data_IF_233513262835
#
_entry.id   IF_233513262835
#
_cell.length_a   1.000
_cell.length_b   1.000
_cell.length_c   1.000
_cell.angle_alpha   90.00
_cell.angle_beta   90.00
_cell.angle_gamma   90.00
#
_symmetry.space_group_name_H-M   'P 1'
#
loop_
_entity.id
_entity.type
_entity.pdbx_description
1 polymer ?
#
# COMPACT_ATOMS: atom_id res chain seq x y z
N UNK A 1 -18.81 -13.16 -0.98
CA UNK A 1 -17.69 -11.95 -0.40
C UNK A 1 -17.31 -12.22 0.89
N UNK A 2 -16.19 -13.19 1.45
CA UNK A 2 -16.10 -13.38 2.89
C UNK A 2 -14.55 -12.64 3.10
N UNK A 3 -15.20 -11.49 3.57
CA UNK A 3 -13.86 -10.46 3.97
C UNK A 3 -13.81 -10.79 5.40
N UNK A 4 -12.60 -11.30 5.66
CA UNK A 4 -11.88 -11.71 6.76
C UNK A 4 -11.72 -10.28 7.17
N UNK A 5 -13.00 -9.72 8.13
CA UNK A 5 -12.24 -8.83 9.00
C UNK A 5 -11.28 -8.37 9.69
N UNK A 6 -11.06 -9.68 10.70
CA UNK A 6 -10.18 -9.82 11.71
C UNK A 6 -8.38 -9.30 10.37
N UNK A 7 -8.25 -9.83 9.30
CA UNK A 7 -7.20 -9.71 8.33
C UNK A 7 -7.30 -7.71 8.11
N UNK A 8 -8.45 -7.63 7.84
CA UNK A 8 -8.43 -6.01 7.13
C UNK A 8 -8.06 -5.51 8.62
N UNK A 9 -8.73 -5.69 10.05
CA UNK A 9 -8.44 -4.84 10.88
C UNK A 9 -7.14 -5.39 11.30
N UNK A 10 -6.54 -6.22 11.86
CA UNK A 10 -5.29 -6.87 11.53
C UNK A 10 -4.17 -5.86 10.70
N UNK A 11 -4.76 -5.65 9.64
CA UNK A 11 -3.71 -4.93 8.46
C UNK A 11 -3.86 -3.66 8.67
N UNK A 12 -4.92 -2.47 9.03
CA UNK A 12 -5.24 -1.52 9.37
C UNK A 12 -4.59 -0.84 11.30
N UNK A 13 -4.41 -2.02 11.93
CA UNK A 13 -3.64 -1.28 13.04
C UNK A 13 -1.92 -1.26 12.68
N UNK A 14 -1.53 -1.04 12.06
CA UNK A 14 -0.07 -0.74 11.93
C UNK A 14 -0.29 1.26 11.08
N UNK A 15 0.79 1.83 11.30
CA UNK A 15 0.36 3.09 11.29
C UNK A 15 0.93 3.08 9.88
N UNK A 16 2.09 2.70 9.34
CA UNK A 16 2.37 2.78 8.02
C UNK A 16 1.59 2.27 7.11
N UNK A 17 0.91 1.47 7.34
CA UNK A 17 -0.22 0.79 6.05
C UNK A 17 -1.15 1.50 5.93
N UNK A 18 -1.38 2.18 7.29
CA UNK A 18 -2.31 3.52 6.96
C UNK A 18 -1.77 4.50 5.71
N UNK A 19 -0.99 5.42 6.07
CA UNK A 19 -0.06 6.09 5.23
C UNK A 19 0.09 5.33 3.96
N UNK A 20 -0.05 4.33 3.91
CA UNK A 20 0.30 3.90 2.16
C UNK A 20 -1.11 3.67 1.68
N UNK A 21 -2.31 3.03 2.53
CA UNK A 21 -3.11 3.61 1.81
C UNK A 21 -3.65 5.06 1.41
N UNK A 22 -3.53 6.09 2.84
CA UNK A 22 -3.78 7.48 2.31
C UNK A 22 -2.90 8.00 1.09
N UNK A 23 -2.03 7.56 0.90
CA UNK A 23 -1.66 8.14 -0.36
C UNK A 23 -2.21 7.63 -1.00
N UNK A 24 -2.28 6.35 -1.41
CA UNK A 24 -3.03 5.42 -2.84
C UNK A 24 -4.84 6.09 -2.60
N UNK A 25 -5.13 6.51 -1.36
CA UNK A 25 -6.21 7.48 -2.07
C UNK A 25 -6.40 8.70 -2.40
N UNK A 26 -4.97 9.47 -2.50
CA UNK A 26 -4.85 10.33 -2.77
C UNK A 26 -4.23 10.39 -4.47
N UNK A 27 -3.97 9.32 -4.85
CA UNK A 27 -3.05 9.01 -6.32
C UNK A 27 -3.64 7.36 -5.99
N UNK A 28 -4.75 7.24 -7.49
CA UNK A 28 -5.15 6.18 -7.69
C UNK A 28 -3.98 4.98 -8.30
N UNK A 29 -2.94 5.48 -8.60
CA UNK A 29 -2.20 4.15 -9.24
C UNK A 29 -0.99 4.97 -8.87
N UNK A 30 0.10 4.41 -8.40
CA UNK A 30 1.62 4.47 -7.75
C UNK A 30 2.26 3.83 -8.59
N UNK A 31 3.35 3.76 -8.76
CA UNK A 31 4.51 2.59 -8.40
C UNK A 31 5.10 2.50 -7.08
N UNK A 32 5.63 1.28 -7.04
CA UNK A 32 6.20 0.93 -5.55
C UNK A 32 7.52 1.93 -5.76
N UNK A 33 7.86 2.43 -6.33
CA UNK A 33 9.05 3.52 -6.59
C UNK A 33 8.62 5.05 -5.27
N UNK A 34 7.72 5.34 -7.01
CA UNK A 34 7.46 6.83 -6.53
C UNK A 34 6.09 6.70 -4.74
N UNK A 35 5.64 5.64 -4.51
CA UNK A 35 4.87 5.53 -3.62
C UNK A 35 6.42 5.37 -2.23
N UNK A 36 7.50 4.94 -2.48
CA UNK A 36 8.51 4.99 -1.93
C UNK A 36 9.10 6.12 -1.79
N UNK A 37 9.34 6.98 -2.12
CA UNK A 37 10.05 8.75 -2.01
C UNK A 37 8.48 9.53 -1.62
N UNK A 38 7.32 8.95 -1.95
CA UNK A 38 6.51 9.90 -1.70
C UNK A 38 6.04 9.72 0.23
N UNK A 39 6.99 8.46 0.61
CA UNK A 39 6.77 8.02 2.09
C UNK A 39 7.87 8.44 2.70
N UNK A 40 8.52 8.51 2.41
CA UNK A 40 9.66 9.44 2.58
C UNK A 40 9.84 10.77 2.68
N UNK A 41 9.36 11.62 1.51
CA UNK A 41 9.24 12.93 0.98
C UNK A 41 8.31 13.57 2.14
N UNK A 42 7.20 13.02 2.05
CA UNK A 42 6.02 14.03 2.81
C UNK A 42 5.53 13.25 4.11
N UNK A 43 6.44 12.34 4.82
CA UNK A 43 5.55 11.98 5.93
C UNK A 43 7.21 11.28 7.27
N UNK A 44 8.13 11.93 6.47
CA UNK A 44 9.69 11.80 6.90
C UNK A 44 10.10 10.22 7.62
N UNK A 45 9.26 9.39 6.47
CA UNK A 45 9.40 7.79 7.08
C UNK A 45 11.13 6.86 6.56
N UNK A 46 11.93 7.08 7.41
CA UNK A 46 12.89 6.68 6.96
C UNK A 46 12.43 5.31 6.91
N UNK A 47 11.68 4.48 5.97
CA UNK A 47 11.69 3.04 5.34
C UNK A 47 12.36 2.49 4.43
N UNK A 48 12.79 1.59 4.23
CA UNK A 48 13.05 0.23 2.83
C UNK A 48 12.01 0.01 2.38
N UNK A 49 12.53 -0.01 0.46
CA UNK A 49 11.97 -0.22 -0.44
C UNK A 49 11.37 -1.89 0.39
N UNK A 50 12.34 -2.36 0.51
CA UNK A 50 11.68 -3.67 1.11
C UNK A 50 10.89 -3.80 2.22
N UNK A 51 10.19 -3.10 2.80
CA UNK A 51 9.77 -2.87 4.66
C UNK A 51 8.60 -2.57 3.55
N UNK A 52 8.40 -1.46 3.00
CA UNK A 52 7.51 -1.54 2.23
C UNK A 52 6.52 -2.51 1.04
N UNK A 53 7.31 -3.30 0.42
CA UNK A 53 6.59 -4.49 -0.31
C UNK A 53 5.99 -5.21 0.56
N UNK A 54 6.82 -5.46 2.21
CA UNK A 54 6.33 -6.46 2.95
C UNK A 54 4.87 -6.10 3.74
N UNK A 55 4.58 -4.39 3.65
CA UNK A 55 3.68 -3.80 4.26
C UNK A 55 2.32 -3.62 3.36
N UNK A 56 2.70 -3.77 1.88
CA UNK A 56 1.80 -4.05 0.39
C UNK A 56 1.38 -5.65 0.56
N UNK A 57 2.50 -6.50 0.90
CA UNK A 57 2.03 -7.68 0.92
C UNK A 57 1.22 -8.30 1.88
N UNK A 58 0.96 -7.55 3.29
CA UNK A 58 -0.23 -7.77 4.15
C UNK A 58 -1.41 -6.82 3.83
N UNK A 59 -1.08 -5.58 3.32
CA UNK A 59 -2.75 -5.22 2.76
C UNK A 59 -2.80 -6.09 1.45
N UNK A 60 -2.14 -6.27 0.62
CA UNK A 60 -3.09 -7.34 -0.51
C UNK A 60 -3.94 -8.55 0.09
N UNK A 61 -3.13 -8.93 0.95
CA UNK A 61 -4.16 -10.23 1.73
C UNK A 61 -5.30 -9.67 2.27
N UNK A 62 -4.96 -8.76 2.78
CA UNK A 62 -5.82 -8.37 3.61
C UNK A 62 -6.97 -7.66 2.01
N UNK A 63 -7.01 -7.66 1.08
CA UNK A 63 -7.66 -7.32 -0.21
C UNK A 63 -7.84 -5.47 -0.15
N UNK A 64 -6.65 -4.95 0.41
CA UNK A 64 -7.25 -3.75 0.65
C UNK A 64 -6.52 -2.70 -0.37
N UNK A 65 -5.22 -3.22 -1.14
CA UNK A 65 -4.79 -2.37 -2.01
C UNK A 65 -4.36 -4.33 -3.54
N UNK A 66 -4.07 -3.83 -4.58
CA UNK A 66 -4.33 -4.29 -5.62
C UNK A 66 -2.54 -4.02 -6.08
N UNK A 67 -1.93 -4.94 -6.65
CA UNK A 67 -0.72 -4.52 -7.42
C UNK A 67 -0.62 -4.98 -9.26
N UNK A 68 0.03 -4.43 -9.53
CA UNK A 68 -0.18 -4.93 -11.06
C UNK A 68 1.23 -4.59 -11.47
N UNK A 69 2.05 -5.56 -12.47
CA UNK A 69 3.12 -5.08 -12.99
C UNK A 69 2.95 -4.59 -14.81
N UNK A 70 3.69 -3.63 -14.55
CA UNK A 70 3.50 -2.55 -16.03
C UNK A 70 5.01 -2.93 -16.09
N UNK A 71 5.00 -3.57 -17.58
CA UNK A 71 5.95 -3.96 -17.62
C UNK A 71 7.65 -4.42 -16.95
N UNK A 72 8.58 -3.47 -16.94
CA UNK A 72 9.71 -3.48 -15.77
C UNK A 72 8.78 -3.43 -14.33
N UNK A 73 8.02 -2.41 -14.16
CA UNK A 73 7.35 -1.88 -12.70
C UNK A 73 6.12 -2.08 -12.23
N UNK A 74 6.25 -2.39 -10.73
CA UNK A 74 5.26 -2.54 -9.98
C UNK A 74 4.74 -1.62 -9.70
N UNK A 75 3.43 -1.28 -10.11
CA UNK A 75 2.21 -0.73 -9.86
C UNK A 75 1.31 -1.21 -9.15
N UNK A 76 0.94 -0.03 -7.74
CA UNK A 76 0.05 -0.19 -7.02
C UNK A 76 -1.13 0.66 -6.73
N UNK A 77 -2.14 0.47 -6.09
CA UNK A 77 -3.54 0.84 -6.64
C UNK A 77 -4.53 0.22 -5.07
N UNK A 78 -4.89 1.59 -4.22
CA UNK A 78 -6.51 0.75 -3.34
C UNK A 78 -7.71 0.34 -4.67
N UNK A 79 -8.05 -0.80 -3.24
CA UNK A 79 -9.60 -1.16 -4.06
C UNK A 79 -10.54 -0.55 -3.52
N UNK A 80 -10.54 0.69 -3.03
CA UNK A 80 -11.47 1.54 -2.56
C UNK A 80 -11.92 2.83 -3.49
N UNK A 81 -11.00 3.10 -4.03
CA UNK A 81 -10.97 4.47 -4.90
C UNK A 81 -11.25 4.24 -6.43
N UNK A 82 -12.98 4.56 -6.15
CA UNK A 82 -13.75 4.68 -7.16
C UNK A 82 -14.53 5.56 -7.62
#
# INVERSE_FOLDING_TARGET
>A
MNWDKDAIFKALGDSTRRLILDELSERNELTLYELTVRLIMKHDLSISRQAIAKHLAALEDAGLVISKRKGKYRVVSSVYCS
#
